data_IF_868145376343
#
_entry.id   IF_868145376343
#
_cell.length_a   1.000
_cell.length_b   1.000
_cell.length_c   1.000
_cell.angle_alpha   90.00
_cell.angle_beta   90.00
_cell.angle_gamma   90.00
#
_symmetry.space_group_name_H-M   'P 1'
#
loop_
_entity.id
_entity.type
_entity.pdbx_description
1 polymer ?
#
# COMPACT_ATOMS: atom_id res chain seq x y z
N UNK A 1 18.02 -13.86 15.58
CA UNK A 1 17.61 -14.77 14.56
C UNK A 1 18.75 -15.08 13.45
N UNK A 2 19.02 -15.67 13.19
CA UNK A 2 20.27 -15.86 12.11
C UNK A 2 19.99 -16.17 10.75
N UNK A 3 20.46 -15.37 9.71
CA UNK A 3 20.18 -15.03 8.48
C UNK A 3 19.79 -15.72 7.67
N UNK A 4 20.11 -17.08 7.91
CA UNK A 4 19.75 -18.42 6.84
C UNK A 4 18.01 -18.96 7.02
N UNK A 5 17.67 -18.63 7.55
CA UNK A 5 16.16 -18.96 8.53
C UNK A 5 14.82 -17.77 7.83
N UNK A 6 15.12 -16.81 7.19
CA UNK A 6 14.61 -15.55 7.17
C UNK A 6 14.47 -16.13 5.65
N UNK A 7 14.71 -16.72 4.20
CA UNK A 7 14.90 -17.10 3.39
C UNK A 7 13.34 -18.24 3.02
N UNK A 8 12.81 -18.47 4.16
CA UNK A 8 11.65 -19.07 3.84
C UNK A 8 10.63 -18.92 4.62
N UNK A 9 10.61 -17.93 5.22
CA UNK A 9 9.41 -16.96 5.71
C UNK A 9 8.14 -16.33 5.12
N UNK A 10 7.20 -16.76 4.90
CA UNK A 10 5.94 -16.24 4.56
C UNK A 10 5.97 -14.71 4.08
N UNK A 11 5.42 -14.10 5.45
CA UNK A 11 5.01 -13.22 6.40
C UNK A 11 6.10 -12.59 7.59
N UNK A 12 6.26 -11.45 8.13
CA UNK A 12 7.08 -11.29 9.28
C UNK A 12 7.10 -9.56 9.49
N UNK A 13 7.24 -9.49 10.63
CA UNK A 13 8.16 -8.13 11.20
C UNK A 13 9.36 -8.07 11.78
N UNK A 14 9.99 -7.19 11.38
CA UNK A 14 11.50 -7.15 11.41
C UNK A 14 11.55 -5.10 11.96
N UNK A 15 12.04 -5.71 13.55
CA UNK A 15 11.99 -3.86 13.68
C UNK A 15 14.10 -3.77 13.51
N UNK A 16 14.35 -2.25 13.62
CA UNK A 16 15.40 -2.14 13.61
C UNK A 16 15.20 -0.78 14.34
N UNK A 17 17.14 -0.57 14.68
CA UNK A 17 16.95 0.89 15.62
C UNK A 17 18.71 1.23 14.80
N UNK A 18 18.36 2.18 14.38
CA UNK A 18 20.01 2.74 13.86
C UNK A 18 19.95 2.99 12.40
N UNK A 19 20.43 3.80 12.20
CA UNK A 19 20.85 4.04 10.64
C UNK A 19 21.49 2.82 9.44
N UNK A 20 22.96 2.91 10.53
CA UNK A 20 23.87 1.71 10.08
C UNK A 20 24.54 1.09 11.40
N UNK A 21 25.44 -0.57 10.84
CA UNK A 21 25.61 -1.30 11.89
C UNK A 21 26.58 -0.66 13.06
N UNK A 22 27.26 0.58 12.90
CA UNK A 22 27.80 1.08 13.89
C UNK A 22 27.26 2.00 14.83
N UNK A 23 26.17 2.46 14.92
CA UNK A 23 25.42 3.72 14.99
C UNK A 23 24.60 3.04 16.75
N UNK A 24 25.66 3.37 17.74
CA UNK A 24 25.53 2.84 18.83
C UNK A 24 24.11 2.62 19.53
N UNK A 25 23.88 1.54 19.76
CA UNK A 25 22.40 1.06 21.22
C UNK A 25 21.90 2.25 21.20
N UNK A 26 21.00 2.45 19.82
CA UNK A 26 19.78 3.35 19.86
C UNK A 26 18.47 2.61 20.60
N UNK A 27 18.30 3.20 22.07
CA UNK A 27 17.43 2.13 22.59
C UNK A 27 15.86 2.77 22.27
N UNK A 28 15.19 1.82 22.06
CA UNK A 28 13.65 2.02 21.66
C UNK A 28 13.08 1.63 22.63
N UNK A 29 12.37 2.96 23.64
CA UNK A 29 11.50 3.13 24.56
C UNK A 29 11.33 1.88 24.98
N UNK A 30 10.86 1.07 25.95
CA UNK A 30 10.16 -0.12 26.70
C UNK A 30 8.93 -0.59 26.13
N UNK A 31 8.02 0.61 26.28
CA UNK A 31 6.39 0.47 26.23
C UNK A 31 6.20 0.88 24.41
N UNK A 32 7.28 0.86 23.62
CA UNK A 32 7.23 0.85 22.42
C UNK A 32 7.74 -0.87 22.08
N UNK A 33 8.55 -1.00 22.76
CA UNK A 33 8.68 -2.79 22.42
C UNK A 33 8.22 -3.46 22.80
N UNK A 34 7.39 -3.47 23.87
CA UNK A 34 6.41 -4.56 24.40
C UNK A 34 5.00 -4.50 23.27
N UNK A 35 4.51 -3.15 23.02
CA UNK A 35 3.55 -3.11 21.98
C UNK A 35 3.31 -3.71 20.68
N UNK A 36 4.39 -3.01 19.87
CA UNK A 36 4.80 -3.51 18.96
C UNK A 36 5.16 -4.37 18.04
N UNK A 37 5.48 -5.54 19.50
CA UNK A 37 6.30 -6.53 19.31
C UNK A 37 8.32 -6.10 18.97
N UNK A 38 8.51 -6.01 19.16
CA UNK A 38 9.75 -5.29 18.77
C UNK A 38 10.98 -5.43 20.06
N UNK A 39 11.92 -6.14 19.92
CA UNK A 39 12.76 -6.11 20.72
C UNK A 39 13.66 -4.52 21.10
N UNK A 40 13.54 -4.35 22.89
CA UNK A 40 14.05 -2.89 23.02
C UNK A 40 15.32 -2.61 22.46
N UNK A 41 15.88 -3.79 22.02
CA UNK A 41 17.54 -3.61 21.17
C UNK A 41 17.15 -4.30 20.14
N UNK A 42 17.19 -3.96 19.17
CA UNK A 42 16.82 -4.41 17.75
C UNK A 42 18.37 -4.85 17.49
N UNK A 43 18.83 -5.98 17.14
CA UNK A 43 19.91 -6.09 16.54
C UNK A 43 20.41 -5.94 15.14
N UNK A 44 19.15 -5.37 14.25
CA UNK A 44 19.61 -4.77 13.06
C UNK A 44 19.15 -3.20 12.96
N UNK A 45 20.38 -2.52 11.98
CA UNK A 45 19.89 -0.96 11.24
C UNK A 45 19.01 -1.77 10.13
N UNK A 46 18.76 0.04 9.72
CA UNK A 46 18.01 0.35 8.70
C UNK A 46 18.50 -0.59 7.61
N UNK A 47 20.37 0.17 7.30
CA UNK A 47 20.59 -0.42 6.41
C UNK A 47 20.79 -2.11 5.65
N UNK A 48 21.31 -3.12 7.26
CA UNK A 48 20.85 -4.35 7.44
C UNK A 48 20.10 -5.02 6.76
N UNK A 49 18.73 -4.22 7.41
CA UNK A 49 17.87 -4.80 6.90
C UNK A 49 17.08 -4.65 5.25
N UNK A 50 17.09 -3.32 4.75
CA UNK A 50 17.43 -3.27 3.65
C UNK A 50 18.38 -3.91 2.40
N UNK A 51 19.45 -4.59 2.57
CA UNK A 51 20.45 -5.71 2.48
C UNK A 51 19.56 -6.85 2.62
N UNK A 52 18.79 -7.35 3.55
CA UNK A 52 18.10 -8.65 3.27
C UNK A 52 16.58 -8.78 2.50
N UNK A 53 16.57 -7.57 1.84
CA UNK A 53 15.41 -7.13 1.79
C UNK A 53 15.99 -8.32 -0.03
N UNK A 54 14.76 -9.17 -0.64
CA UNK A 54 15.28 -9.32 -1.91
C UNK A 54 15.00 -8.94 -3.32
N UNK A 55 15.89 -9.55 -3.97
CA UNK A 55 16.14 -8.89 -5.27
C UNK A 55 15.61 -9.91 -6.31
N UNK A 56 14.51 -9.46 -6.89
CA UNK A 56 14.17 -10.36 -8.36
C UNK A 56 14.95 -10.17 -9.59
N UNK A 57 14.83 -10.95 -10.56
CA UNK A 57 15.29 -11.05 -11.67
C UNK A 57 14.52 -10.93 -12.82
N UNK A 58 14.82 -10.09 -13.88
CA UNK A 58 13.74 -10.44 -14.80
C UNK A 58 14.43 -12.02 -15.77
N UNK A 59 13.50 -12.97 -16.36
CA UNK A 59 13.69 -14.26 -16.93
C UNK A 59 13.08 -13.94 -18.31
N UNK A 60 13.24 -14.71 -18.88
CA UNK A 60 12.68 -14.74 -20.51
C UNK A 60 11.51 -16.01 -20.31
N UNK A 61 10.50 -15.40 -20.99
CA UNK A 61 9.08 -16.53 -21.06
C UNK A 61 9.41 -17.43 -21.87
N UNK A 62 9.38 -18.53 -22.39
CA UNK A 62 9.51 -19.51 -23.13
C UNK A 62 7.76 -20.03 -23.07
N UNK A 63 7.69 -19.87 -25.06
CA UNK A 63 6.35 -20.36 -25.17
C UNK A 63 6.67 -21.81 -26.10
N UNK A 64 5.78 -22.77 -25.70
CA UNK A 64 5.75 -24.05 -26.36
C UNK A 64 4.41 -24.10 -27.20
N UNK A 65 5.33 -24.41 -28.62
CA UNK A 65 4.20 -24.58 -29.83
C UNK A 65 3.15 -25.84 -29.58
N UNK A 66 2.63 -26.12 -29.38
CA UNK A 66 1.68 -27.22 -29.33
C UNK A 66 1.44 -28.26 -30.34
N UNK A 67 1.78 -27.29 -31.35
CA UNK A 67 2.07 -28.22 -32.98
C UNK A 67 2.90 -28.28 -33.18
N UNK A 68 3.85 -28.82 -32.22
CA UNK A 68 5.73 -29.00 -32.89
C UNK A 68 6.07 -30.06 -31.63
N UNK A 69 5.92 -31.05 -32.09
CA UNK A 69 6.63 -32.35 -30.74
C UNK A 69 8.08 -31.97 -30.25
N UNK A 70 8.84 -32.46 -28.73
CA UNK A 70 9.64 -31.89 -28.47
C UNK A 70 11.12 -32.25 -29.26
N UNK A 71 10.95 -33.15 -30.22
CA UNK A 71 11.84 -33.62 -31.65
C UNK A 71 11.73 -32.89 -32.68
N UNK A 72 11.00 -31.58 -32.51
CA UNK A 72 11.33 -30.19 -33.85
C UNK A 72 10.15 -30.98 -34.68
N UNK A 73 9.40 -32.20 -34.91
CA UNK A 73 8.32 -32.33 -36.08
C UNK A 73 7.25 -31.76 -35.88
N UNK A 74 6.37 -31.23 -36.96
CA UNK A 74 5.30 -30.26 -36.99
C UNK A 74 3.98 -31.41 -36.92
N UNK A 75 3.40 -31.29 -36.55
CA UNK A 75 2.50 -32.33 -36.41
C UNK A 75 1.07 -31.34 -37.55
N UNK A 76 1.56 -31.80 -38.23
CA UNK A 76 0.95 -31.33 -39.41
C UNK A 76 -1.08 -31.28 -40.14
N UNK A 77 -0.59 -32.63 -39.39
CA UNK A 77 -2.33 -33.05 -39.09
C UNK A 77 -2.92 -32.29 -38.08
N UNK A 78 -2.69 -31.65 -36.94
CA UNK A 78 -3.32 -31.03 -35.80
C UNK A 78 -3.48 -29.86 -36.53
N UNK A 79 -2.13 -29.60 -36.78
CA UNK A 79 -2.53 -27.24 -38.05
C UNK A 79 -3.73 -27.53 -38.52
N UNK A 80 -3.61 -28.30 -39.55
CA UNK A 80 -4.66 -28.41 -40.40
C UNK A 80 -5.69 -28.47 -39.63
N UNK A 81 -6.12 -29.46 -39.28
CA UNK A 81 -7.69 -29.58 -38.83
C UNK A 81 -7.80 -28.14 -37.35
N UNK A 82 -6.94 -27.39 -37.11
CA UNK A 82 -6.97 -25.78 -35.74
C UNK A 82 -7.37 -25.04 -37.36
N UNK A 83 -7.07 -25.10 -38.54
CA UNK A 83 -7.14 -24.01 -39.37
C UNK A 83 -8.29 -23.99 -39.84
N UNK A 84 -8.72 -25.54 -40.79
CA UNK A 84 -9.73 -25.84 -41.20
C UNK A 84 -11.09 -25.32 -39.92
N UNK A 85 -11.37 -25.91 -38.74
CA UNK A 85 -12.04 -25.69 -37.79
C UNK A 85 -12.26 -24.01 -37.56
N UNK A 86 -11.30 -23.40 -38.13
CA UNK A 86 -11.32 -22.27 -38.19
C UNK A 86 -11.81 -20.88 -38.95
N UNK A 87 -12.74 -21.63 -40.03
CA UNK A 87 -13.16 -21.23 -41.02
C UNK A 87 -14.26 -19.92 -40.77
N UNK A 88 -14.43 -19.80 -39.56
CA UNK A 88 -15.24 -18.83 -38.77
C UNK A 88 -14.72 -17.30 -38.84
N UNK A 89 -13.41 -17.70 -38.97
CA UNK A 89 -12.49 -15.63 -38.93
C UNK A 89 -12.14 -15.81 -40.08
N UNK A 90 -13.38 -15.17 -41.17
CA UNK A 90 -12.99 -14.29 -42.40
C UNK A 90 -12.24 -14.93 -43.70
N UNK A 91 -13.44 -14.90 -44.44
CA UNK A 91 -13.40 -15.71 -45.74
C UNK A 91 -12.99 -15.02 -46.52
N UNK A 92 -11.01 -14.28 -46.38
CA UNK A 92 -10.62 -13.70 -47.25
C UNK A 92 -8.92 -13.79 -46.89
N UNK A 93 -8.36 -15.12 -45.86
CA UNK A 93 -7.40 -15.98 -46.78
C UNK A 93 -6.93 -16.03 -48.04
N UNK A 94 -6.38 -15.39 -48.70
CA UNK A 94 -5.48 -15.77 -49.73
C UNK A 94 -5.32 -17.52 -49.42
N UNK A 95 -5.98 -18.38 -50.31
CA UNK A 95 -5.79 -19.57 -50.29
C UNK A 95 -3.80 -20.25 -49.96
N UNK A 96 -3.54 -20.55 -48.72
CA UNK A 96 -2.10 -21.05 -48.93
C UNK A 96 -1.20 -21.48 -49.88
N UNK A 97 -0.28 -20.59 -50.18
CA UNK A 97 0.33 -20.84 -51.44
C UNK A 97 0.97 -22.19 -52.13
N UNK A 98 -0.74 -22.48 -52.47
CA UNK A 98 -0.16 -24.30 -52.93
C UNK A 98 0.78 -24.64 -54.05
N UNK A 99 1.76 -23.71 -54.69
CA UNK A 99 2.34 -23.38 -55.75
C UNK A 99 3.94 -23.43 -55.15
N UNK A 100 4.70 -22.95 -53.85
CA UNK A 100 6.15 -23.33 -54.16
C UNK A 100 6.59 -25.09 -54.06
N UNK A 101 7.31 -25.05 -55.06
CA UNK A 101 7.38 -26.70 -55.28
C UNK A 101 8.10 -27.58 -54.22
N UNK A 102 7.28 -27.22 -52.61
CA UNK A 102 7.67 -28.10 -51.68
C UNK A 102 5.80 -27.97 -50.81
N UNK A 103 5.53 -28.72 -50.06
CA UNK A 103 4.85 -28.33 -49.35
C UNK A 103 4.45 -27.49 -48.19
N UNK A 104 4.04 -26.71 -47.79
CA UNK A 104 3.44 -25.83 -47.16
C UNK A 104 4.07 -26.67 -45.58
N UNK A 105 3.39 -28.00 -45.41
CA UNK A 105 3.85 -28.63 -44.17
C UNK A 105 5.57 -29.27 -44.43
N UNK A 106 5.88 -29.31 -45.57
CA UNK A 106 7.38 -29.82 -45.92
C UNK A 106 7.88 -28.52 -45.13
N UNK A 107 7.74 -28.04 -43.70
CA UNK A 107 8.88 -27.40 -42.85
C UNK A 107 9.92 -28.49 -42.20
N UNK A 108 10.46 -28.31 -42.54
CA UNK A 108 11.81 -28.66 -42.17
C UNK A 108 12.05 -28.70 -40.41
N UNK A 109 12.58 -29.29 -39.44
CA UNK A 109 12.62 -29.48 -37.99
C UNK A 109 12.58 -27.45 -37.37
N UNK A 110 11.38 -27.29 -36.77
CA UNK A 110 11.43 -26.06 -36.23
C UNK A 110 11.69 -26.48 -34.40
N UNK A 111 11.79 -25.15 -34.07
CA UNK A 111 11.96 -25.10 -32.65
C UNK A 111 10.47 -25.06 -31.97
N UNK A 112 10.45 -26.48 -30.95
CA UNK A 112 9.30 -26.40 -30.30
C UNK A 112 9.31 -24.83 -29.28
N UNK A 113 9.89 -24.36 -29.17
CA UNK A 113 9.87 -23.10 -28.08
C UNK A 113 10.28 -21.84 -28.66
N UNK A 114 9.44 -20.78 -28.30
CA UNK A 114 9.72 -19.60 -28.97
C UNK A 114 9.82 -18.67 -27.69
N UNK A 115 10.57 -17.56 -27.86
CA UNK A 115 10.82 -16.20 -26.64
C UNK A 115 9.43 -15.71 -26.81
N UNK A 116 9.40 -14.77 -26.06
CA UNK A 116 8.01 -14.14 -25.77
C UNK A 116 8.66 -12.61 -25.77
N UNK A 117 8.34 -12.05 -26.58
CA UNK A 117 8.72 -10.86 -27.66
C UNK A 117 9.10 -9.67 -26.46
N UNK A 118 8.11 -9.83 -25.97
CA UNK A 118 7.44 -8.35 -25.04
C UNK A 118 6.72 -9.36 -23.64
N UNK A 119 7.43 -9.93 -23.28
CA UNK A 119 6.75 -10.29 -21.55
C UNK A 119 8.50 -11.02 -20.86
N UNK A 120 8.39 -11.47 -19.55
CA UNK A 120 8.85 -11.59 -18.61
C UNK A 120 8.76 -11.75 -17.50
N UNK A 121 9.48 -13.06 -16.92
CA UNK A 121 8.75 -13.13 -15.73
C UNK A 121 9.87 -12.68 -14.65
N UNK A 122 9.69 -12.28 -13.66
CA UNK A 122 9.81 -11.58 -12.28
C UNK A 122 10.27 -13.05 -11.37
N UNK A 123 11.14 -13.12 -10.96
CA UNK A 123 11.68 -14.61 -10.68
C UNK A 123 12.56 -14.24 -9.08
N UNK A 124 12.20 -14.93 -7.58
CA UNK A 124 13.16 -14.88 -6.80
C UNK A 124 13.74 -15.80 -6.81
N UNK A 125 15.37 -15.95 -7.10
CA UNK A 125 16.72 -16.62 -7.44
C UNK A 125 16.97 -17.52 -6.36
N UNK A 126 15.95 -17.10 -4.96
CA UNK A 126 16.24 -17.49 -3.58
C UNK A 126 15.20 -18.73 -3.50
N UNK A 127 14.25 -18.54 -3.93
CA UNK A 127 12.46 -19.23 -4.04
C UNK A 127 12.66 -20.45 -5.21
N UNK A 128 13.37 -20.04 -6.33
CA UNK A 128 13.68 -20.78 -7.48
C UNK A 128 14.77 -22.01 -6.79
N UNK A 129 15.47 -21.84 -6.04
CA UNK A 129 16.96 -22.86 -5.52
C UNK A 129 15.92 -23.81 -4.14
N UNK A 130 15.08 -22.77 -3.96
CA UNK A 130 14.54 -23.86 -2.78
C UNK A 130 13.35 -24.62 -3.48
N UNK A 131 12.71 -24.45 -4.32
CA UNK A 131 11.46 -25.02 -5.63
C UNK A 131 12.25 -26.53 -6.24
N UNK A 132 13.96 -25.99 -6.68
CA UNK A 132 14.33 -26.64 -7.21
C UNK A 132 14.55 -28.34 -6.24
N UNK A 133 14.87 -27.92 -5.18
CA UNK A 133 15.04 -28.72 -4.15
C UNK A 133 14.22 -29.23 -3.60
N UNK A 134 12.75 -28.97 -3.94
CA UNK A 134 11.59 -29.67 -4.40
C UNK A 134 10.13 -29.30 -2.74
N UNK A 135 10.71 -27.89 -2.24
CA UNK A 135 10.00 -26.74 -1.65
C UNK A 135 8.67 -26.42 -1.82
N UNK A 136 7.34 -26.89 -1.52
CA UNK A 136 6.49 -26.22 -1.72
C UNK A 136 6.13 -24.72 -1.98
N UNK A 137 6.92 -23.92 -2.39
CA UNK A 137 7.82 -22.32 -2.74
C UNK A 137 6.82 -21.79 -4.34
N UNK A 138 6.05 -20.85 -4.24
CA UNK A 138 6.23 -20.89 -5.85
C UNK A 138 7.28 -19.51 -5.41
N UNK A 139 8.15 -19.47 -6.89
CA UNK A 139 9.58 -18.59 -7.25
C UNK A 139 9.01 -17.67 -8.36
N UNK A 140 7.82 -17.42 -8.85
CA UNK A 140 7.51 -15.99 -9.92
C UNK A 140 6.39 -15.26 -9.46
N UNK A 141 6.83 -13.68 -9.17
CA UNK A 141 6.10 -12.82 -8.18
C UNK A 141 5.18 -12.62 -9.82
N UNK A 142 4.95 -12.36 -11.10
CA UNK A 142 4.74 -12.03 -11.90
C UNK A 142 5.27 -12.42 -13.69
N UNK A 143 4.61 -12.77 -13.81
CA UNK A 143 4.47 -12.11 -15.52
C UNK A 143 4.22 -10.88 -16.18
N UNK A 144 5.44 -9.94 -16.21
CA UNK A 144 5.33 -8.41 -16.55
C UNK A 144 5.37 -8.15 -17.98
N UNK A 145 4.52 -7.18 -18.43
CA UNK A 145 4.89 -6.92 -19.83
C UNK A 145 6.03 -5.60 -20.30
N UNK A 146 6.17 -5.65 -21.04
CA UNK A 146 7.58 -5.10 -21.77
C UNK A 146 7.80 -3.52 -20.46
N UNK A 147 6.41 -2.62 -20.46
CA UNK A 147 6.66 -1.73 -19.93
C UNK A 147 6.58 -1.25 -18.58
N UNK A 148 7.14 -3.31 -17.67
CA UNK A 148 6.77 -3.11 -16.59
C UNK A 148 8.39 -2.85 -16.01
N UNK A 149 8.69 -2.27 -15.03
CA UNK A 149 9.87 -2.07 -14.37
C UNK A 149 10.31 -2.66 -13.19
N UNK A 150 10.99 -3.52 -12.98
CA UNK A 150 11.32 -4.04 -11.99
C UNK A 150 12.21 -3.32 -10.97
N UNK A 151 11.49 -2.64 -10.12
CA UNK A 151 12.54 -1.73 -9.07
C UNK A 151 12.47 -2.76 -8.01
N UNK A 152 14.19 -3.19 -7.30
CA UNK A 152 14.24 -3.92 -5.99
C UNK A 152 14.07 -2.82 -5.07
N UNK A 153 13.17 -3.43 -4.25
CA UNK A 153 13.36 -2.95 -2.36
C UNK A 153 14.31 -2.16 -2.30
N UNK A 154 15.34 -3.08 -2.40
CA UNK A 154 16.98 -3.35 -1.83
C UNK A 154 17.47 -1.90 -2.47
N UNK A 155 17.45 -1.45 -3.76
CA UNK A 155 17.75 -0.40 -4.50
C UNK A 155 16.95 0.47 -4.34
N UNK A 156 15.49 0.49 -4.33
CA UNK A 156 14.88 1.62 -3.84
C UNK A 156 14.70 1.88 -2.26
N UNK A 157 14.93 1.42 -1.52
CA UNK A 157 15.06 1.59 -0.28
C UNK A 157 16.25 2.02 0.45
N UNK A 158 17.41 1.53 -0.45
CA UNK A 158 18.33 1.97 -0.22
C UNK A 158 18.80 3.88 -0.59
N UNK A 159 18.34 4.26 -1.33
CA UNK A 159 18.26 5.36 -1.70
C UNK A 159 17.63 6.32 -0.06
N UNK A 160 16.45 5.31 0.40
CA UNK A 160 16.01 6.74 0.95
C UNK A 160 16.96 6.57 2.49
N UNK A 161 17.70 4.99 2.64
CA UNK A 161 19.16 5.29 3.42
C UNK A 161 20.15 6.72 3.45
N UNK A 162 20.56 6.76 1.79
CA UNK A 162 21.10 7.44 1.63
C UNK A 162 21.15 8.89 1.71
N UNK A 163 19.41 9.27 1.39
CA UNK A 163 19.20 10.50 2.25
C UNK A 163 19.23 10.57 3.56
N UNK A 164 18.68 9.68 4.59
CA UNK A 164 18.92 10.01 5.67
C UNK A 164 20.19 9.90 6.11
N UNK A 165 21.24 9.48 5.55
CA UNK A 165 22.57 9.50 5.96
C UNK A 165 23.23 11.34 5.86
N UNK A 166 22.74 11.53 4.61
CA UNK A 166 23.04 12.93 3.63
C UNK A 166 22.39 14.09 4.59
N UNK A 167 21.54 13.50 5.76
CA UNK A 167 20.68 14.60 6.63
C UNK A 167 21.16 14.67 7.55
N UNK A 168 21.92 13.85 7.82
CA UNK A 168 22.99 13.60 9.32
C UNK A 168 21.93 12.63 10.03
N UNK A 169 20.91 12.10 9.76
CA UNK A 169 20.16 10.61 10.61
C UNK A 169 20.80 9.80 10.66
N UNK A 170 20.81 9.30 12.14
CA UNK A 170 21.70 8.66 12.60
C UNK A 170 21.22 7.37 13.84
N UNK A 171 19.74 7.55 14.24
CA UNK A 171 19.24 6.89 15.28
C UNK A 171 17.40 6.67 14.66
N UNK A 172 17.32 6.64 13.13
CA UNK A 172 15.88 6.45 13.14
C UNK A 172 15.47 5.34 13.66
N UNK A 173 14.31 4.71 14.23
CA UNK A 173 13.65 3.55 14.89
C UNK A 173 12.83 3.46 13.35
N UNK A 174 11.96 1.98 13.98
CA UNK A 174 10.77 1.10 12.73
C UNK A 174 10.62 0.21 12.67
N UNK A 175 10.34 -0.30 11.79
CA UNK A 175 10.16 -1.89 11.26
C UNK A 175 10.27 -2.13 9.53
N UNK A 176 10.20 -3.55 9.21
CA UNK A 176 9.88 -3.57 8.18
C UNK A 176 8.67 -5.05 8.65
N UNK A 177 7.25 -4.72 7.89
CA UNK A 177 6.43 -5.28 7.76
C UNK A 177 6.77 -6.31 6.35
N UNK A 178 6.88 -7.44 6.32
CA UNK A 178 6.84 -8.25 4.84
C UNK A 178 5.96 -9.28 4.41
N UNK A 179 5.56 -9.45 3.09
CA UNK A 179 4.48 -10.97 2.71
C UNK A 179 5.25 -11.17 1.61
N UNK A 180 4.46 -12.38 1.58
CA UNK A 180 5.04 -13.22 -0.15
C UNK A 180 6.63 -13.13 -0.20
N UNK A 181 7.10 -13.29 1.01
CA UNK A 181 8.42 -13.70 1.11
C UNK A 181 9.33 -12.73 0.78
N UNK A 182 8.92 -11.38 1.08
CA UNK A 182 9.22 -10.13 0.87
C UNK A 182 9.08 -9.54 -0.86
N UNK A 183 8.02 -9.97 -1.36
CA UNK A 183 7.35 -10.02 -2.65
C UNK A 183 6.60 -8.76 -2.29
N UNK A 184 5.95 -8.53 -1.03
CA UNK A 184 5.07 -7.45 -0.32
C UNK A 184 6.43 -6.80 0.53
N UNK A 185 6.43 -5.21 1.01
CA UNK A 185 7.04 -4.86 2.02
C UNK A 185 6.48 -3.69 2.04
N UNK A 186 6.77 -3.15 3.84
CA UNK A 186 5.71 -2.42 3.86
C UNK A 186 7.34 -1.72 4.78
N UNK A 187 7.42 -0.20 4.83
CA UNK A 187 8.97 0.30 5.91
C UNK A 187 8.47 1.02 6.49
N UNK A 188 8.29 1.55 7.76
CA UNK A 188 8.15 2.22 8.51
C UNK A 188 9.47 2.79 9.36
N UNK A 189 9.42 3.93 8.90
CA UNK A 189 10.42 4.60 9.32
C UNK A 189 10.51 5.96 11.09
N UNK A 190 10.81 5.88 11.65
CA UNK A 190 10.18 6.88 12.79
C UNK A 190 11.60 7.99 12.94
N UNK A 191 11.74 9.24 12.93
CA UNK A 191 13.16 9.88 13.37
C UNK A 191 12.74 10.49 14.37
N UNK A 192 13.92 10.45 15.82
CA UNK A 192 13.95 10.74 16.93
C UNK A 192 13.66 12.28 16.78
N UNK A 193 14.41 12.94 16.07
CA UNK A 193 14.30 14.01 15.57
C UNK A 193 13.80 14.99 15.19
N UNK A 194 12.58 14.27 14.88
CA UNK A 194 11.12 14.93 14.40
C UNK A 194 10.17 14.33 14.84
N UNK A 195 9.43 15.25 15.99
CA UNK A 195 9.00 14.96 16.80
C UNK A 195 7.52 16.24 17.32
N UNK A 196 6.76 16.48 17.51
CA UNK A 196 5.70 17.20 18.18
C UNK A 196 5.00 16.56 19.44
N UNK A 197 4.68 17.83 20.38
CA UNK A 197 3.91 17.00 21.43
C UNK A 197 2.10 17.47 21.06
N UNK A 198 1.64 16.42 21.42
CA UNK A 198 -0.07 16.68 20.93
C UNK A 198 -0.16 17.72 22.06
N UNK A 199 -1.39 17.85 21.38
CA UNK A 199 -2.23 19.26 22.17
C UNK A 199 -3.19 18.49 23.67
N UNK A 200 -3.30 19.52 24.42
CA UNK A 200 -4.18 19.08 25.68
C UNK A 200 -4.27 18.25 26.52
N UNK A 201 -3.09 17.89 26.65
CA UNK A 201 -2.06 17.07 28.10
C UNK A 201 -1.52 18.22 29.20
N UNK A 202 -2.20 18.10 30.47
CA UNK A 202 -0.72 18.49 31.62
C UNK A 202 0.16 18.37 31.35
N UNK A 203 1.40 19.62 31.37
CA UNK A 203 2.80 19.85 30.77
C UNK A 203 3.77 19.36 31.19
N UNK A 204 3.23 17.89 31.61
CA UNK A 204 4.70 17.15 32.82
C UNK A 204 4.89 15.93 31.85
N UNK A 205 3.97 14.64 31.52
CA UNK A 205 4.34 13.17 31.69
C UNK A 205 3.88 13.04 30.30
N UNK A 206 3.33 13.57 29.11
CA UNK A 206 3.11 12.79 28.07
C UNK A 206 4.10 12.89 27.04
N UNK A 207 4.81 11.61 26.40
CA UNK A 207 5.49 11.20 25.41
C UNK A 207 5.29 12.20 23.75
N UNK A 208 5.96 12.63 23.51
CA UNK A 208 5.73 13.21 22.39
C UNK A 208 5.31 11.86 21.06
N UNK A 209 4.36 12.83 19.98
CA UNK A 209 4.61 11.76 18.92
C UNK A 209 6.06 11.96 17.66
N UNK A 210 6.27 10.92 17.52
CA UNK A 210 7.50 10.62 16.68
C UNK A 210 7.01 10.79 15.32
N UNK A 211 7.50 11.39 14.40
CA UNK A 211 7.62 11.61 13.01
C UNK A 211 8.16 10.78 11.70
N UNK A 212 8.07 10.63 10.59
CA UNK A 212 8.43 9.93 9.76
C UNK A 212 8.18 9.29 8.81
N UNK A 213 7.97 8.55 7.96
CA UNK A 213 7.74 8.08 6.28
C UNK A 213 6.90 6.14 7.07
N UNK A 214 6.01 6.09 5.99
CA UNK A 214 5.41 4.63 5.74
C UNK A 214 6.19 4.54 4.28
N UNK A 215 6.23 3.79 3.65
CA UNK A 215 6.47 3.35 2.39
C UNK A 215 6.63 2.02 1.80
N UNK A 216 5.47 1.65 1.08
CA UNK A 216 5.58 0.19 0.54
C UNK A 216 5.69 0.05 -0.75
N UNK A 217 5.60 -1.58 -1.13
CA UNK A 217 6.52 -1.98 -2.07
C UNK A 217 5.55 -3.31 -2.11
N UNK A 218 5.36 -3.90 -3.79
CA UNK A 218 4.95 -5.29 -3.93
C UNK A 218 5.92 -5.21 -5.65
N UNK A 219 6.22 -6.32 -5.81
CA UNK A 219 6.82 -6.98 -6.85
C UNK A 219 5.64 -7.25 -7.94
N UNK A 220 4.47 -8.10 -7.44
CA UNK A 220 3.49 -8.37 -8.92
C UNK A 220 2.77 -7.45 -9.41
N UNK A 221 3.13 -5.91 -8.87
CA UNK A 221 2.34 -4.62 -9.57
C UNK A 221 1.29 -4.45 -8.95
N UNK A 222 0.62 -4.72 -8.09
CA UNK A 222 -0.66 -4.64 -7.41
C UNK A 222 -0.61 -3.59 -6.70
N UNK A 223 0.31 -2.78 -6.66
CA UNK A 223 0.71 -1.20 -5.43
C UNK A 223 1.78 -0.53 -6.54
N UNK A 224 1.55 0.22 -6.76
CA UNK A 224 2.79 1.10 -6.75
C UNK A 224 3.52 1.45 -5.75
N UNK A 225 4.99 2.19 -5.95
CA UNK A 225 5.61 2.52 -4.89
C UNK A 225 5.26 3.67 -4.32
N UNK A 226 5.13 3.66 -3.19
CA UNK A 226 4.05 4.71 -1.97
C UNK A 226 4.90 5.20 -1.23
N UNK A 227 4.80 6.48 -0.63
CA UNK A 227 5.43 7.37 0.62
C UNK A 227 3.99 8.14 0.99
N UNK A 228 3.95 8.13 2.00
CA UNK A 228 3.31 8.54 3.23
C UNK A 228 3.67 9.42 4.77
N UNK A 229 3.83 10.71 4.95
CA UNK A 229 4.23 11.11 6.05
C UNK A 229 3.34 10.12 7.24
N UNK A 230 4.14 9.55 8.31
CA UNK A 230 3.51 9.07 8.99
C UNK A 230 3.97 9.54 10.40
N UNK A 231 2.73 9.18 11.92
CA UNK A 231 3.24 9.63 13.07
C UNK A 231 2.83 8.37 13.79
N UNK A 232 3.65 8.51 14.96
CA UNK A 232 3.73 7.19 15.77
C UNK A 232 3.46 8.15 17.08
N UNK A 233 2.20 7.44 18.05
CA UNK A 233 2.54 8.24 19.57
C UNK A 233 2.57 6.51 19.95
N UNK A 234 3.73 7.24 20.86
CA UNK A 234 4.56 5.73 21.78
C UNK A 234 3.59 5.18 23.08
N UNK A 235 3.03 6.43 23.55
CA UNK A 235 2.13 6.10 24.80
C UNK A 235 0.90 5.75 24.19
N UNK A 236 0.43 6.38 23.32
CA UNK A 236 -0.93 5.09 22.93
C UNK A 236 -0.92 3.63 22.11
N UNK A 237 0.41 3.97 21.31
CA UNK A 237 0.49 2.12 20.80
C UNK A 237 0.40 2.61 19.73
N UNK A 238 -0.37 4.17 18.53
CA UNK A 238 -1.48 4.20 17.83
C UNK A 238 -0.07 4.80 16.34
N UNK A 239 -0.36 4.35 15.09
CA UNK A 239 0.31 5.24 13.82
C UNK A 239 -0.62 5.95 13.58
N UNK A 240 -0.48 7.37 13.28
CA UNK A 240 -1.05 8.51 12.90
C UNK A 240 -1.06 8.41 11.36
N UNK A 241 -2.13 8.40 10.69
CA UNK A 241 -1.85 8.47 8.88
C UNK A 241 -2.74 9.78 8.49
N UNK A 242 -2.38 9.60 7.15
CA UNK A 242 -3.07 10.55 6.73
C UNK A 242 -2.74 12.11 7.00
N UNK A 243 -1.50 12.16 8.05
CA UNK A 243 -0.60 13.34 8.34
C UNK A 243 -0.16 14.44 7.29
N UNK A 244 -0.31 13.51 6.12
CA UNK A 244 0.98 14.31 4.81
C UNK A 244 -0.42 13.94 3.32
N UNK A 245 0.59 14.15 2.00
CA UNK A 245 -0.21 13.34 0.96
C UNK A 245 0.15 12.48 0.59
N UNK A 246 -0.34 11.10 0.59
CA UNK A 246 0.15 10.75 0.25
C UNK A 246 0.64 10.35 -1.49
N UNK A 247 2.10 9.88 -1.72
CA UNK A 247 2.88 9.98 -3.03
C UNK A 247 3.01 8.54 -3.48
N UNK A 248 2.83 8.17 -4.89
CA UNK A 248 2.30 6.90 -5.24
C UNK A 248 3.13 7.12 -6.84
N UNK A 249 4.10 6.08 -7.15
CA UNK A 249 4.11 5.99 -8.27
C UNK A 249 4.24 4.60 -8.89
N UNK A 250 3.67 3.95 -10.12
CA UNK A 250 3.35 2.86 -10.35
C UNK A 250 5.42 2.13 -11.14
N UNK A 251 5.20 0.93 -10.88
CA UNK A 251 6.38 0.22 -11.54
C UNK A 251 6.47 0.36 -12.73
N UNK A 252 6.58 1.20 -13.64
CA UNK A 252 6.35 1.55 -15.02
C UNK A 252 7.69 2.65 -15.40
N UNK A 253 8.22 2.48 -17.05
CA UNK A 253 9.34 3.57 -17.16
C UNK A 253 10.64 3.34 -16.17
N UNK A 254 11.75 4.25 -16.54
CA UNK A 254 12.77 4.70 -15.71
C UNK A 254 12.42 5.39 -14.28
N UNK A 255 12.11 4.07 -13.00
CA UNK A 255 11.44 4.82 -11.92
C UNK A 255 12.85 4.93 -11.18
N UNK A 256 13.99 4.49 -11.34
CA UNK A 256 15.02 4.32 -10.58
C UNK A 256 15.59 5.71 -11.11
N UNK A 257 15.74 6.54 -12.25
CA UNK A 257 16.85 7.45 -12.44
C UNK A 257 15.90 8.75 -11.57
N UNK A 258 14.77 8.90 -10.91
CA UNK A 258 14.32 10.26 -10.14
C UNK A 258 14.72 9.64 -8.76
N UNK A 259 14.65 8.54 -8.14
CA UNK A 259 14.47 7.86 -7.23
C UNK A 259 15.50 8.93 -5.59
N UNK A 260 16.23 9.61 -5.94
CA UNK A 260 17.16 10.13 -5.33
C UNK A 260 16.17 11.66 -4.68
N UNK A 261 15.58 12.12 -6.25
CA UNK A 261 14.68 13.41 -5.91
C UNK A 261 13.43 12.94 -4.85
N UNK A 262 12.88 11.74 -5.36
CA UNK A 262 11.72 10.95 -4.39
C UNK A 262 11.80 11.11 -3.12
N UNK A 263 12.86 10.72 -2.64
CA UNK A 263 13.46 10.41 -1.21
C UNK A 263 13.56 11.99 -0.44
N UNK A 264 14.16 12.70 -1.41
CA UNK A 264 14.71 13.80 -0.73
C UNK A 264 13.68 14.62 -0.69
N UNK A 265 12.51 15.00 -1.52
CA UNK A 265 11.32 15.10 -1.33
C UNK A 265 10.48 14.89 -0.33
N UNK A 266 10.43 13.52 -0.09
CA UNK A 266 9.79 13.12 0.86
C UNK A 266 10.56 13.63 2.39
N UNK A 267 11.77 13.38 2.75
CA UNK A 267 12.16 14.23 3.82
C UNK A 267 12.07 15.55 4.04
N UNK A 268 12.05 16.26 2.81
CA UNK A 268 11.47 17.84 2.98
C UNK A 268 10.13 17.86 3.54
N UNK A 269 9.03 17.25 3.24
CA UNK A 269 8.06 16.75 3.84
C UNK A 269 7.78 16.62 5.20
N UNK A 270 8.59 16.22 5.69
CA UNK A 270 8.92 15.19 7.12
C UNK A 270 9.11 16.94 8.13
N UNK A 271 9.98 17.51 7.24
CA UNK A 271 11.05 18.66 7.81
C UNK A 271 9.55 19.60 7.75
N UNK A 272 9.13 20.01 6.78
CA UNK A 272 8.07 21.58 6.88
C UNK A 272 7.11 20.79 7.56
N UNK A 273 7.09 19.20 8.29
CA UNK A 273 5.84 19.26 9.13
C UNK A 273 5.90 19.41 10.43
N UNK A 274 6.93 19.36 11.14
CA UNK A 274 7.97 19.46 12.23
C UNK A 274 7.95 21.15 12.24
N UNK A 275 8.09 22.25 11.30
CA UNK A 275 8.40 23.36 11.87
C UNK A 275 7.62 24.12 12.19
N UNK A 276 8.37 25.24 13.24
CA UNK A 276 7.08 25.60 13.99
C UNK A 276 6.35 26.42 13.02
N UNK A 277 6.73 26.75 11.43
CA UNK A 277 5.53 27.92 10.87
C UNK A 277 4.90 26.88 10.06
N UNK A 278 5.10 25.13 10.19
CA UNK A 278 4.63 23.75 9.47
C UNK A 278 2.78 23.69 9.53
N UNK A 279 2.67 23.84 8.24
CA UNK A 279 0.81 23.37 7.67
C UNK A 279 0.47 22.26 8.82
N UNK A 280 1.26 21.38 9.28
CA UNK A 280 0.80 20.46 9.99
C UNK A 280 0.28 20.60 11.64
N UNK A 281 1.43 21.76 11.82
CA UNK A 281 1.22 21.95 13.39
C UNK A 281 -0.12 22.86 13.83
N UNK A 282 0.20 23.84 12.63
CA UNK A 282 -1.17 24.82 12.61
C UNK A 282 -2.18 24.00 12.80
N UNK A 283 -2.52 22.65 11.88
CA UNK A 283 -3.48 22.24 11.53
C UNK A 283 -4.40 21.31 12.60
N UNK A 284 -2.95 20.56 13.62
CA UNK A 284 -3.14 20.36 14.45
C UNK A 284 -3.71 20.93 15.88
N UNK A 285 -3.18 22.52 16.16
CA UNK A 285 -3.70 23.51 17.05
C UNK A 285 -5.17 24.25 16.72
N UNK A 286 -5.32 24.04 15.40
CA UNK A 286 -6.58 24.92 15.05
C UNK A 286 -7.29 23.81 15.38
N UNK A 287 -7.39 22.09 15.15
CA UNK A 287 -8.37 21.28 15.29
C UNK A 287 -8.48 20.46 16.98
N UNK A 288 -7.13 20.92 17.74
CA UNK A 288 -7.13 21.02 18.63
C UNK A 288 -8.34 22.09 19.68
N UNK A 289 -8.04 23.22 19.51
CA UNK A 289 -9.12 24.51 19.88
C UNK A 289 -10.28 24.15 19.25
N UNK A 290 -10.94 23.65 18.01
CA UNK A 290 -12.14 23.73 17.24
C UNK A 290 -12.74 22.55 18.23
N UNK A 291 -13.94 22.97 19.04
CA UNK A 291 -14.96 21.90 19.66
C UNK A 291 -16.54 22.23 19.03
N UNK A 292 -16.62 20.97 18.98
CA UNK A 292 -18.44 20.44 18.76
C UNK A 292 -18.71 20.68 20.38
N UNK A 293 -20.15 20.96 19.83
CA UNK A 293 -21.06 21.08 20.94
C UNK A 293 -21.81 20.04 20.66
N UNK A 294 -22.31 18.65 21.61
CA UNK A 294 -23.28 18.04 21.49
C UNK A 294 -24.16 18.01 22.59
N UNK A 295 -24.51 18.85 23.57
CA UNK A 295 -25.03 18.98 24.70
C UNK A 295 -26.84 19.26 24.33
N UNK A 296 -27.06 19.40 22.77
CA UNK A 296 -28.61 20.09 22.73
C UNK A 296 -29.10 19.13 22.08
N UNK A 297 -30.81 18.96 22.87
CA UNK A 297 -31.55 18.21 22.15
C UNK A 297 -31.85 17.84 20.37
N UNK A 298 -31.80 19.10 20.38
CA UNK A 298 -31.82 18.70 18.46
C UNK A 298 -30.04 18.73 17.70
N UNK A 299 -29.44 18.36 18.24
CA UNK A 299 -27.92 17.88 18.30
C UNK A 299 -28.17 17.00 17.71
N UNK A 300 -27.18 16.46 16.98
CA UNK A 300 -26.75 14.99 16.59
C UNK A 300 -25.95 14.27 17.60
N UNK A 301 -25.60 13.07 17.84
CA UNK A 301 -24.92 12.48 18.45
C UNK A 301 -23.29 12.71 17.64
N UNK A 302 -22.54 12.30 18.60
CA UNK A 302 -20.67 12.32 18.27
C UNK A 302 -21.00 10.92 17.36
N UNK A 303 -21.23 10.02 17.47
CA UNK A 303 -21.30 8.60 16.88
C UNK A 303 -22.12 8.96 15.16
N UNK A 304 -22.95 10.24 15.43
CA UNK A 304 -23.97 10.37 13.60
C UNK A 304 -22.96 11.39 13.26
N UNK A 305 -22.33 12.12 13.62
CA UNK A 305 -20.97 13.15 13.72
C UNK A 305 -19.69 12.17 12.94
N UNK A 306 -19.49 11.69 13.47
CA UNK A 306 -18.93 10.26 12.53
C UNK A 306 -19.19 9.94 11.39
N UNK A 307 -20.31 8.69 11.51
CA UNK A 307 -20.82 8.46 10.18
C UNK A 307 -21.35 9.45 8.98
N UNK A 308 -21.70 10.82 9.45
CA UNK A 308 -21.79 11.85 8.55
C UNK A 308 -20.38 12.44 8.09
N UNK A 309 -19.20 12.20 8.59
CA UNK A 309 -18.08 12.73 8.03
C UNK A 309 -17.47 11.90 6.62
N UNK A 310 -18.24 9.88 7.05
CA UNK A 310 -18.12 9.30 6.02
C UNK A 310 -17.21 7.62 6.25
N UNK A 311 -17.69 7.94 8.06
CA UNK A 311 -16.84 6.75 8.44
C UNK A 311 -17.66 6.09 8.50
N UNK A 312 -17.93 4.41 8.69
CA UNK A 312 -19.03 3.48 8.53
C UNK A 312 -19.24 3.20 9.87
N UNK A 313 -20.69 2.87 10.29
CA UNK A 313 -21.65 3.05 11.61
C UNK A 313 -20.91 2.21 12.37
N UNK A 314 -20.38 1.02 12.14
CA UNK A 314 -19.41 0.00 12.68
C UNK A 314 -18.31 0.47 13.38
N UNK A 315 -17.79 1.46 13.09
CA UNK A 315 -16.39 2.16 14.42
C UNK A 315 -16.86 3.17 14.66
N UNK A 316 -18.23 3.72 14.08
CA UNK A 316 -18.59 5.15 14.87
C UNK A 316 -19.30 5.38 16.01
N UNK A 317 -19.64 4.75 16.79
CA UNK A 317 -19.84 4.36 18.08
C UNK A 317 -18.56 4.35 19.22
N UNK A 318 -17.25 2.98 19.05
CA UNK A 318 -16.13 2.94 19.27
C UNK A 318 -15.32 4.24 19.71
N UNK A 319 -15.34 4.84 18.20
CA UNK A 319 -14.65 6.40 17.58
C UNK A 319 -15.67 7.40 18.92
N UNK A 320 -16.56 7.83 18.60
CA UNK A 320 -17.19 8.56 19.77
C UNK A 320 -16.83 8.49 21.09
N UNK A 321 -17.26 7.40 21.43
CA UNK A 321 -17.18 7.37 23.17
C UNK A 321 -15.68 7.17 23.58
N UNK A 322 -14.93 6.71 22.56
CA UNK A 322 -13.16 6.85 23.50
C UNK A 322 -13.00 8.29 22.78
N UNK A 323 -13.20 9.45 21.97
CA UNK A 323 -13.28 10.91 22.27
C UNK A 323 -13.64 11.67 22.91
N UNK A 324 -14.78 11.45 23.67
CA UNK A 324 -15.41 11.95 24.48
C UNK A 324 -14.81 11.54 26.09
N UNK A 325 -14.01 10.18 25.92
CA UNK A 325 -13.58 9.78 27.48
C UNK A 325 -12.15 10.83 27.26
N UNK A 326 -11.52 11.07 26.10
CA UNK A 326 -10.35 11.75 25.93
C UNK A 326 -10.71 13.28 26.46
N UNK A 327 -11.89 13.48 25.61
CA UNK A 327 -12.22 14.92 25.90
C UNK A 327 -12.56 15.45 27.48
N UNK A 328 -12.99 14.64 28.10
CA UNK A 328 -13.46 14.58 29.87
C UNK A 328 -14.66 15.44 29.81
N UNK A 329 -15.59 15.88 28.99
CA UNK A 329 -16.41 16.77 28.45
C UNK A 329 -17.38 15.99 28.27
N UNK A 330 -18.32 15.37 28.50
CA UNK A 330 -19.35 14.44 27.73
C UNK A 330 -20.64 15.56 26.77
N UNK A 331 -20.12 16.67 26.79
CA UNK A 331 -20.54 17.69 25.48
C UNK A 331 -19.79 18.59 24.27
N UNK A 332 -18.29 18.25 24.71
CA UNK A 332 -17.51 19.30 23.93
C UNK A 332 -16.57 18.30 24.16
N UNK A 333 -15.93 18.42 22.59
CA UNK A 333 -15.24 16.85 21.52
C UNK A 333 -14.30 17.63 20.87
N UNK A 334 -13.16 17.83 21.06
CA UNK A 334 -11.92 18.55 19.68
C UNK A 334 -12.46 17.93 18.63
N UNK A 335 -11.92 18.55 17.31
CA UNK A 335 -11.91 17.82 15.73
C UNK A 335 -10.90 16.43 16.08
N UNK A 336 -9.36 17.07 17.13
CA UNK A 336 -7.90 17.09 17.52
C UNK A 336 -8.83 14.95 17.93
N UNK A 337 -9.53 15.77 18.97
CA UNK A 337 -10.35 13.98 19.56
C UNK A 337 -10.97 13.30 18.45
N UNK A 338 -11.35 13.52 17.92
CA UNK A 338 -11.64 12.41 16.92
C UNK A 338 -10.77 12.16 15.94
N UNK A 339 -10.02 12.89 15.50
CA UNK A 339 -9.07 12.28 14.37
C UNK A 339 -7.75 11.36 14.93
N UNK A 340 -7.44 11.64 16.49
CA UNK A 340 -6.84 10.54 16.97
C UNK A 340 -7.37 9.16 17.04
N UNK A 341 -8.86 9.37 17.49
CA UNK A 341 -9.30 7.67 17.50
C UNK A 341 -10.08 7.63 16.62
N UNK A 342 -10.31 7.93 15.18
CA UNK A 342 -10.44 7.40 13.94
C UNK A 342 -8.95 6.78 13.77
N UNK A 343 -7.80 7.15 13.75
CA UNK A 343 -6.50 6.54 13.64
C UNK A 343 -6.39 5.43 14.26
N UNK A 344 -6.69 5.49 16.13
CA UNK A 344 -6.21 4.24 16.43
C UNK A 344 -7.58 3.28 16.56
N UNK A 345 -8.78 3.36 16.03
CA UNK A 345 -9.08 2.25 15.33
C UNK A 345 -9.28 1.56 14.18
N UNK A 346 -9.01 2.60 13.31
CA UNK A 346 -8.71 2.28 11.74
C UNK A 346 -7.41 1.47 11.56
N UNK A 347 -6.68 1.76 12.05
CA UNK A 347 -4.86 1.51 12.34
C UNK A 347 -5.11 0.04 13.27
N UNK A 348 -5.85 -0.15 14.37
CA UNK A 348 -5.98 -1.61 15.00
C UNK A 348 -6.99 -2.36 13.85
N UNK A 349 -7.67 -2.04 13.53
CA UNK A 349 -8.72 -2.76 12.78
C UNK A 349 -7.92 -3.15 11.43
N UNK A 350 -7.00 -2.27 10.92
CA UNK A 350 -6.20 -2.86 9.16
C UNK A 350 -4.87 -3.52 9.93
N UNK A 351 -4.84 -3.49 11.09
CA UNK A 351 -3.13 -4.27 11.16
C UNK A 351 -3.60 -5.97 11.78
N UNK A 352 -2.20 -6.81 11.39
CA UNK A 352 -1.88 -8.04 11.70
C UNK A 352 -2.53 -8.60 10.17
N UNK A 353 -2.96 -10.35 10.36
CA UNK A 353 -2.41 -11.36 9.27
C UNK A 353 -3.75 -10.73 8.61
N UNK A 354 -3.35 -10.93 7.50
CA UNK A 354 -4.67 -10.88 6.24
C UNK A 354 -5.70 -9.27 6.41
N UNK A 355 -4.67 -8.63 7.32
CA UNK A 355 -5.22 -7.27 6.90
C UNK A 355 -4.35 -6.34 6.49
N UNK A 356 -4.59 -5.22 5.71
CA UNK A 356 -4.12 -4.07 4.88
C UNK A 356 -4.05 -2.51 4.96
N UNK A 357 -3.34 -2.37 5.32
CA UNK A 357 -3.15 -0.68 5.54
C UNK A 357 -3.40 0.03 3.93
N UNK A 358 -3.07 -1.10 3.13
CA UNK A 358 -2.80 -0.48 1.42
C UNK A 358 -4.42 -0.78 0.83
N UNK A 359 -5.03 -1.49 1.22
CA UNK A 359 -6.62 -1.74 0.99
C UNK A 359 -7.35 0.02 0.50
N UNK A 360 -7.85 0.28 -0.61
CA UNK A 360 -8.36 1.30 -0.65
C UNK A 360 -9.71 1.88 0.23
N UNK A 361 -9.95 0.93 1.15
CA UNK A 361 -11.08 1.14 2.02
C UNK A 361 -10.12 1.67 3.22
N UNK A 362 -8.84 0.92 3.54
CA UNK A 362 -8.21 2.02 4.59
C UNK A 362 -7.78 3.73 4.27
N UNK A 363 -7.34 3.16 3.01
CA UNK A 363 -6.55 4.38 2.59
C UNK A 363 -7.99 5.83 2.55
N UNK A 364 -9.40 4.93 1.90
CA UNK A 364 -10.22 5.94 1.91
C UNK A 364 -10.47 6.77 3.21
N UNK A 365 -10.26 5.66 4.09
CA UNK A 365 -10.70 6.12 6.45
C UNK A 365 -9.68 6.75 6.18
N UNK A 366 -8.13 6.75 6.08
CA UNK A 366 -7.26 8.17 6.60
C UNK A 366 -7.23 9.01 5.78
N UNK A 367 -7.82 8.92 4.65
CA UNK A 367 -8.40 10.29 3.73
C UNK A 367 -9.25 10.92 4.44
N UNK A 368 -10.44 10.26 4.71
CA UNK A 368 -11.49 11.48 5.63
C UNK A 368 -10.69 11.82 6.98
N UNK A 369 -10.01 11.02 7.48
CA UNK A 369 -9.44 11.53 8.94
C UNK A 369 -8.48 13.00 8.79
N UNK A 370 -7.48 12.80 7.64
CA UNK A 370 -6.84 14.11 6.80
C UNK A 370 -7.69 15.05 6.83
N UNK A 371 -8.88 14.84 5.80
CA UNK A 371 -10.03 15.93 5.53
C UNK A 371 -10.00 16.71 6.57
N UNK A 372 -10.91 15.78 7.56
CA UNK A 372 -10.85 16.47 8.84
C UNK A 372 -9.99 17.04 9.55
N UNK A 373 -9.06 16.53 9.65
CA UNK A 373 -7.36 17.79 10.30
C UNK A 373 -7.23 18.67 9.56
N UNK A 374 -6.87 18.67 7.93
CA UNK A 374 -6.77 19.90 7.62
C UNK A 374 -7.76 20.78 7.01
N UNK A 375 -8.89 20.50 7.17
CA UNK A 375 -10.38 21.28 6.50
C UNK A 375 -11.48 20.90 7.46
N UNK A 376 -11.90 21.24 8.61
CA UNK A 376 -12.44 20.81 9.92
C UNK A 376 -13.55 21.33 9.52
N UNK A 377 -13.52 22.78 9.50
CA UNK A 377 -14.84 23.41 9.40
C UNK A 377 -15.60 23.34 8.07
N UNK A 378 -14.98 22.73 7.02
CA UNK A 378 -15.51 22.30 5.63
C UNK A 378 -16.25 20.86 5.98
N UNK A 379 -15.79 20.07 6.36
CA UNK A 379 -16.08 18.78 6.41
C UNK A 379 -17.16 18.81 8.05
N UNK A 380 -17.15 19.56 9.30
CA UNK A 380 -18.16 19.90 9.92
C UNK A 380 -19.32 20.67 9.03
N UNK A 381 -19.03 21.23 8.49
CA UNK A 381 -20.91 21.81 7.21
C UNK A 381 -21.00 21.04 6.31
N UNK A 382 -20.37 19.71 5.80
CA UNK A 382 -20.78 18.67 5.22
C UNK A 382 -21.61 18.15 5.71
N UNK A 383 -20.70 16.94 6.73
CA UNK A 383 -21.68 16.29 7.60
C UNK A 383 -23.02 17.17 8.17
N UNK A 384 -22.89 18.19 8.72
CA UNK A 384 -24.64 18.75 9.44
C UNK A 384 -25.75 19.19 8.20
N UNK A 385 -24.98 19.51 7.24
CA UNK A 385 -25.97 19.05 5.95
C UNK A 385 -26.31 17.77 5.91
N UNK A 386 -25.95 16.55 5.55
CA UNK A 386 -25.75 15.35 4.91
C UNK A 386 -27.59 14.69 6.49
N UNK A 387 -26.59 15.66 8.02
CA UNK A 387 -27.36 14.85 8.80
C UNK A 387 -28.82 15.80 8.32
N UNK A 388 -28.82 16.71 8.26
CA UNK A 388 -30.02 17.62 8.10
C UNK A 388 -31.03 17.30 6.78
N UNK A 389 -30.23 16.60 5.93
CA UNK A 389 -31.07 16.09 4.66
C UNK A 389 -31.74 14.82 5.02
N UNK A 390 -30.88 13.89 6.18
CA UNK A 390 -31.97 13.00 6.00
C UNK A 390 -32.97 12.75 7.19
N UNK A 391 -32.68 14.20 8.53
CA UNK A 391 -33.21 14.19 9.20
C UNK A 391 -34.63 14.81 8.51
N UNK A 392 -34.99 15.60 7.28
CA UNK A 392 -36.10 16.29 6.45
C UNK A 392 -36.74 15.01 5.70
N UNK A 393 -36.03 14.05 5.55
CA UNK A 393 -35.99 13.21 5.03
C UNK A 393 -36.34 13.09 3.01
N UNK A 394 -35.23 14.23 2.48
CA UNK A 394 -35.25 14.58 1.22
C UNK A 394 -34.15 13.69 0.79
N UNK A 395 -34.60 12.70 -0.36
CA UNK A 395 -33.64 12.28 -0.82
C UNK A 395 -32.97 12.84 -1.68
N UNK A 396 -31.77 12.86 -1.93
CA UNK A 396 -30.95 13.79 -2.81
C UNK A 396 -31.14 12.55 -4.12
N UNK A 397 -31.05 13.25 -5.49
CA UNK A 397 -31.24 12.17 -6.40
C UNK A 397 -29.71 12.09 -6.76
N UNK A 398 -29.58 10.59 -6.88
CA UNK A 398 -28.05 10.31 -7.37
C UNK A 398 -27.03 10.84 -8.93
N UNK A 399 -27.82 11.84 -9.22
CA UNK A 399 -27.29 12.59 -10.10
C UNK A 399 -26.72 13.71 -9.68
N UNK A 400 -27.23 14.18 -8.81
CA UNK A 400 -26.45 15.68 -7.77
C UNK A 400 -25.09 14.91 -7.08
N UNK A 401 -24.96 13.46 -6.65
CA UNK A 401 -23.65 13.24 -6.24
C UNK A 401 -22.38 13.64 -6.69
N UNK A 402 -21.20 14.40 -6.32
CA UNK A 402 -20.39 15.21 -6.84
C UNK A 402 -19.18 13.85 -5.87
N UNK A 403 -18.68 13.81 -6.93
CA UNK A 403 -17.22 12.34 -6.69
C UNK A 403 -16.56 12.60 -5.53
N UNK A 404 -16.65 13.10 -4.83
CA UNK A 404 -16.36 12.70 -3.44
C UNK A 404 -17.34 11.93 -2.09
N UNK A 405 -18.21 11.35 -2.97
CA UNK A 405 -18.92 10.55 -2.65
C UNK A 405 -18.75 9.21 -2.89
N UNK A 406 -18.08 8.75 -3.81
CA UNK A 406 -17.65 7.49 -4.03
C UNK A 406 -17.04 6.83 -2.84
N UNK A 407 -16.94 6.79 -1.38
CA UNK A 407 -16.38 6.00 -0.38
C UNK A 407 -17.73 5.71 -0.37
N UNK A 408 -19.30 6.02 -0.35
CA UNK A 408 -20.58 4.86 -0.17
C UNK A 408 -20.88 3.70 -1.45
N UNK A 409 -20.21 3.91 -2.41
CA UNK A 409 -19.95 3.09 -3.06
C UNK A 409 -18.82 2.21 -3.16
N UNK A 410 -17.89 2.59 -2.25
CA UNK A 410 -16.94 1.54 -1.99
C UNK A 410 -17.37 0.83 -0.18
N UNK A 411 -18.36 1.30 0.07
CA UNK A 411 -18.90 1.06 1.68
C UNK A 411 -20.08 -0.31 1.11
N UNK A 412 -20.73 0.19 -0.26
CA UNK A 412 -22.01 -0.78 -0.35
C UNK A 412 -21.25 -1.84 -0.98
N UNK A 413 -20.09 -2.22 -1.55
CA UNK A 413 -19.52 -3.05 -2.09
C UNK A 413 -19.20 -4.38 -1.20
N UNK A 414 -18.60 -3.86 0.25
CA UNK A 414 -17.90 -4.75 1.02
C UNK A 414 -18.61 -5.19 2.22
N UNK A 415 -19.52 -6.28 2.25
CA UNK A 415 -20.56 -6.79 3.19
C UNK A 415 -19.59 -7.39 4.40
N UNK A 416 -18.66 -7.91 3.61
CA UNK A 416 -17.48 -8.36 4.72
C UNK A 416 -16.48 -8.03 4.18
N UNK A 417 -15.51 -7.52 4.67
CA UNK A 417 -13.88 -6.85 5.10
C UNK A 417 -12.95 -7.82 4.83
N UNK A 418 -13.06 -9.33 5.37
CA UNK A 418 -12.54 -10.66 5.47
C UNK A 418 -12.25 -11.24 3.98
N UNK A 419 -12.71 -10.27 2.42
CA UNK A 419 -12.29 -10.88 1.82
C UNK A 419 -11.55 -9.93 0.38
N UNK A 420 -10.91 -8.29 1.03
CA UNK A 420 -10.55 -7.33 0.35
C UNK A 420 -9.29 -8.39 -0.29
N UNK A 421 -8.49 -8.96 0.30
CA UNK A 421 -7.04 -9.69 -0.30
C UNK A 421 -7.05 -10.14 -2.23
N UNK A 422 -8.24 -10.92 -1.86
CA UNK A 422 -8.35 -11.71 -3.07
C UNK A 422 -8.96 -11.00 -4.16
N UNK A 423 -10.75 -10.53 -3.94
CA UNK A 423 -11.57 -9.84 -4.02
C UNK A 423 -10.53 -8.19 -5.05
N UNK A 424 -9.81 -7.84 -4.42
CA UNK A 424 -8.87 -6.73 -5.00
C UNK A 424 -7.71 -7.18 -6.18
N UNK A 425 -7.17 -8.31 -5.74
CA UNK A 425 -6.41 -8.89 -6.71
C UNK A 425 -6.91 -9.80 -8.65
N UNK A 426 -8.16 -10.32 -8.01
CA UNK A 426 -9.08 -9.98 -9.28
C UNK A 426 -9.52 -9.57 -9.70
N UNK A 427 -9.93 -7.92 -9.04
CA UNK A 427 -10.60 -6.99 -10.02
C UNK A 427 -9.11 -6.21 -10.69
N UNK A 428 -8.16 -6.27 -10.16
CA UNK A 428 -6.98 -5.37 -10.93
C UNK A 428 -6.67 -6.67 -12.12
N UNK A 429 -6.73 -8.09 -11.92
CA UNK A 429 -6.55 -8.95 -12.84
C UNK A 429 -7.81 -8.47 -14.44
N UNK A 430 -8.63 -8.40 -13.40
CA UNK A 430 -10.08 -8.23 -14.84
C UNK A 430 -9.93 -7.41 -15.35
N UNK A 431 -9.33 -6.38 -15.20
CA UNK A 431 -9.69 -4.65 -15.46
C UNK A 431 -7.80 -5.11 -16.78
N UNK A 432 -6.95 -5.50 -16.16
CA UNK A 432 -5.72 -5.50 -17.02
C UNK A 432 -6.09 -6.70 -18.06
N UNK A 433 -6.99 -7.63 -17.88
CA UNK A 433 -7.05 -8.48 -18.58
C UNK A 433 -8.25 -8.13 -19.76
N UNK A 434 -9.07 -6.80 -19.42
CA UNK A 434 -10.12 -6.14 -19.96
C UNK A 434 -9.78 -5.48 -21.04
N UNK A 435 -8.33 -4.29 -20.33
CA UNK A 435 -7.63 -3.41 -21.61
C UNK A 435 -6.48 -4.04 -22.64
N UNK A 436 -6.11 -5.78 -21.65
CA UNK A 436 -5.21 -6.22 -22.73
C UNK A 436 -6.19 -6.55 -24.07
N UNK A 437 -7.56 -6.83 -23.40
CA UNK A 437 -8.46 -7.40 -24.49
C UNK A 437 -8.76 -6.26 -25.18
N UNK A 438 -8.67 -4.83 -25.06
CA UNK A 438 -9.11 -3.90 -25.82
C UNK A 438 -7.88 -3.20 -26.79
N UNK A 439 -6.58 -3.25 -26.23
CA UNK A 439 -5.84 -3.29 -27.35
C UNK A 439 -4.79 -3.67 -28.34
N UNK A 440 -5.89 -4.98 -28.98
CA UNK A 440 -5.99 -5.63 -29.85
C UNK A 440 -6.97 -5.13 -31.41
N UNK A 441 -6.75 -4.16 -32.18
CA UNK A 441 -7.19 -4.00 -33.38
C UNK A 441 -7.24 -4.89 -34.17
#
# INVERSE_FOLDING_TARGET
>A
MSLSTQVVIESGKIPFAGLSPCDGDVEIDRVIAEDIDIPRYPEQSLKEIIELLPRAERRRVEINNSFIAGNGIVDTDSVQAQVEEAESMGADMEAFPSESDGSVFDVGRQDPTQHAHDVAAIVDPRREALAALGQPVDYHWQIGGGDYAIVNPTDWYYKAHQTLEKHGERKPIGWVEFGDYGGAVDLYVLLPSQRFMPVGVDDGDREPVYLGFHSGYRFDGSRSLDYELFGYDLEQGVGYWGLGQRKSQPHRGDVMSYAGDWWENGYEDIQEATSIDGDLLSAINDASDLKLDFGGDDTWSPAEFVEHVGLPTTYAEEIADRALEMAGDPDLVSIWNFYININAIIDNVYSGENKSRNSMTFQGYTRTARKLLQNPEQEINRARRSYAEEAEGESVPDSQRTLGESVDDIASVVQDESELSDVERMTVTKEVQKRLGESNP
#
